data_IF_074269280180
#
_entry.id   IF_074269280180
#
_cell.length_a   1.000
_cell.length_b   1.000
_cell.length_c   1.000
_cell.angle_alpha   90.00
_cell.angle_beta   90.00
_cell.angle_gamma   90.00
#
_symmetry.space_group_name_H-M   'P 1'
#
loop_
_entity.id
_entity.type
_entity.pdbx_description
1 polymer ?
#
# COMPACT_ATOMS: atom_id res chain seq x y z
N UNK A 1 -17.91 -36.08 -43.46
CA UNK A 1 -18.04 -34.62 -42.78
C UNK A 1 -18.39 -35.37 -41.56
N UNK A 2 -19.32 -35.88 -41.15
CA UNK A 2 -19.54 -36.66 -39.69
C UNK A 2 -18.52 -37.18 -38.85
N UNK A 3 -17.26 -37.28 -39.05
CA UNK A 3 -16.24 -38.18 -38.59
C UNK A 3 -15.89 -36.97 -37.89
N UNK A 4 -15.69 -35.88 -38.47
CA UNK A 4 -14.90 -34.54 -37.83
C UNK A 4 -15.87 -33.60 -37.18
N UNK A 5 -17.14 -33.67 -36.89
CA UNK A 5 -18.12 -33.54 -36.20
C UNK A 5 -17.92 -34.08 -34.82
N UNK A 6 -17.87 -35.25 -35.06
CA UNK A 6 -17.98 -36.15 -33.42
C UNK A 6 -16.44 -35.71 -32.85
N UNK A 7 -15.24 -35.44 -33.68
CA UNK A 7 -13.84 -35.88 -33.03
C UNK A 7 -13.88 -33.90 -32.53
N UNK A 8 -14.71 -33.03 -33.08
CA UNK A 8 -14.74 -31.89 -32.11
C UNK A 8 -15.78 -31.75 -31.35
N UNK A 9 -16.77 -32.16 -31.17
CA UNK A 9 -17.72 -32.90 -29.86
C UNK A 9 -16.76 -33.42 -29.08
N UNK A 10 -16.09 -34.13 -29.17
CA UNK A 10 -15.62 -35.15 -27.89
C UNK A 10 -14.58 -33.97 -27.61
N UNK A 11 -13.81 -33.07 -28.49
CA UNK A 11 -12.50 -32.11 -28.07
C UNK A 11 -13.08 -30.99 -26.82
N UNK A 12 -14.57 -31.19 -27.48
CA UNK A 12 -15.18 -29.53 -26.81
C UNK A 12 -15.68 -30.53 -25.13
N UNK A 13 -16.23 -31.67 -25.43
CA UNK A 13 -16.88 -32.32 -24.35
C UNK A 13 -15.79 -32.38 -23.05
N UNK A 14 -14.06 -33.04 -23.74
CA UNK A 14 -13.37 -33.03 -22.94
C UNK A 14 -12.76 -31.41 -22.42
N UNK A 15 -12.54 -30.57 -22.96
CA UNK A 15 -12.38 -29.34 -22.56
C UNK A 15 -13.48 -28.94 -21.47
N UNK A 16 -14.94 -28.23 -21.52
CA UNK A 16 -15.71 -28.46 -20.70
C UNK A 16 -15.22 -29.29 -19.44
N UNK A 17 -15.28 -30.54 -19.52
CA UNK A 17 -14.95 -31.14 -18.51
C UNK A 17 -13.46 -30.99 -17.87
N UNK A 18 -12.95 -30.24 -18.20
CA UNK A 18 -11.36 -29.81 -17.47
C UNK A 18 -11.54 -28.63 -16.94
N UNK A 19 -12.40 -27.62 -17.35
CA UNK A 19 -13.12 -26.38 -17.00
C UNK A 19 -13.88 -26.45 -15.46
N UNK A 20 -14.62 -27.31 -15.90
CA UNK A 20 -15.79 -27.58 -14.81
C UNK A 20 -14.89 -28.46 -13.48
N UNK A 21 -13.95 -29.15 -13.79
CA UNK A 21 -13.04 -30.10 -12.65
C UNK A 21 -11.93 -28.75 -11.84
N UNK A 22 -11.66 -27.96 -12.88
CA UNK A 22 -10.72 -26.34 -12.32
C UNK A 22 -11.90 -25.82 -11.55
N UNK A 23 -13.25 -25.55 -11.76
CA UNK A 23 -14.05 -24.64 -11.47
C UNK A 23 -14.58 -25.21 -10.08
N UNK A 24 -14.86 -26.50 -9.70
CA UNK A 24 -15.14 -27.21 -8.61
C UNK A 24 -13.99 -27.32 -7.56
N UNK A 25 -12.83 -27.57 -8.16
CA UNK A 25 -11.21 -27.25 -6.91
C UNK A 25 -10.80 -25.66 -6.78
N UNK A 26 -11.52 -24.93 -7.68
CA UNK A 26 -11.55 -23.38 -6.94
C UNK A 26 -12.67 -23.18 -5.84
N UNK A 27 -13.86 -23.51 -5.90
CA UNK A 27 -15.12 -23.80 -5.10
C UNK A 27 -14.37 -24.40 -3.85
N UNK A 28 -13.57 -25.45 -3.79
CA UNK A 28 -13.57 -26.34 -2.56
C UNK A 28 -11.94 -25.77 -2.46
N UNK A 29 -11.34 -24.61 -2.68
CA UNK A 29 -10.05 -23.89 -1.96
C UNK A 29 -10.99 -22.84 -1.26
N UNK A 30 -10.86 -22.71 0.19
CA UNK A 30 -11.34 -22.13 1.39
C UNK A 30 -10.56 -20.59 0.73
N UNK A 31 -11.50 -19.65 0.71
CA UNK A 31 -10.93 -18.42 0.10
C UNK A 31 -9.92 -18.01 0.91
N UNK A 32 -8.84 -17.35 0.75
CA UNK A 32 -7.64 -16.96 1.28
C UNK A 32 -8.10 -16.05 2.67
N UNK A 33 -8.64 -16.37 3.76
CA UNK A 33 -9.15 -16.01 5.01
C UNK A 33 -7.58 -15.34 5.43
N UNK A 34 -7.41 -14.09 4.89
CA UNK A 34 -6.54 -13.43 6.14
C UNK A 34 -7.29 -13.20 7.58
N UNK A 35 -6.24 -15.01 8.09
CA UNK A 35 -7.33 -14.89 9.36
C UNK A 35 -6.89 -13.28 10.32
N UNK A 36 -7.33 -13.00 10.96
CA UNK A 36 -7.63 -11.76 11.73
C UNK A 36 -6.57 -12.65 13.34
N UNK A 37 -5.48 -12.52 12.48
CA UNK A 37 -4.07 -12.58 13.85
C UNK A 37 -3.42 -11.56 13.70
N UNK A 38 -3.58 -10.54 13.91
CA UNK A 38 -3.79 -8.77 14.58
C UNK A 38 -3.48 -8.52 15.22
N UNK A 39 -4.41 -9.65 16.28
CA UNK A 39 -4.84 -8.72 17.69
C UNK A 39 -3.13 -9.07 19.00
N UNK A 40 -2.78 -10.11 18.40
CA UNK A 40 -1.89 -10.39 19.72
C UNK A 40 -0.32 -10.30 19.29
N UNK A 41 0.11 -8.98 18.34
CA UNK A 41 1.27 -8.27 18.87
C UNK A 41 1.59 -7.17 19.23
N UNK A 42 1.84 -7.57 21.12
CA UNK A 42 2.26 -6.03 21.50
C UNK A 42 3.27 -5.02 21.47
N UNK A 43 4.08 -5.31 20.52
CA UNK A 43 4.98 -4.58 19.84
C UNK A 43 4.50 -4.11 18.61
N UNK A 44 4.73 -2.53 18.79
CA UNK A 44 4.22 -1.74 17.37
C UNK A 44 5.22 -0.96 17.45
N UNK A 45 5.78 -1.04 15.86
CA UNK A 45 6.56 -0.10 15.40
C UNK A 45 6.60 0.73 14.74
N UNK A 46 7.38 1.88 15.06
CA UNK A 46 7.44 3.38 15.11
C UNK A 46 7.54 3.27 13.47
N UNK A 47 6.22 3.75 12.98
CA UNK A 47 5.95 3.81 11.31
C UNK A 47 6.36 5.43 10.72
N UNK A 48 7.00 5.62 9.56
CA UNK A 48 6.90 6.57 8.86
C UNK A 48 5.93 6.51 7.42
N UNK A 49 4.89 7.25 7.45
CA UNK A 49 3.87 7.14 6.78
C UNK A 49 4.15 8.12 5.90
N UNK A 50 4.63 7.95 4.72
CA UNK A 50 5.06 8.85 3.50
C UNK A 50 3.67 9.10 2.72
N UNK A 51 3.83 10.40 2.89
CA UNK A 51 2.18 10.55 1.40
C UNK A 51 2.97 11.78 0.30
N UNK A 52 2.71 11.46 -0.68
CA UNK A 52 2.94 12.06 -1.88
C UNK A 52 2.14 12.76 -2.82
N UNK A 53 1.98 14.12 -2.70
CA UNK A 53 0.64 14.87 -2.91
C UNK A 53 1.19 15.77 -4.20
N UNK A 54 1.04 16.04 -5.18
CA UNK A 54 0.63 16.75 -6.17
C UNK A 54 -0.86 17.06 -6.54
N UNK A 55 -1.23 18.31 -6.43
CA UNK A 55 -2.02 19.14 -6.21
C UNK A 55 -3.26 18.57 -6.08
N UNK A 56 -3.34 18.16 -5.13
CA UNK A 56 -4.48 16.73 -4.86
C UNK A 56 -5.03 17.60 -3.37
N UNK A 57 -5.21 18.35 -2.90
CA UNK A 57 -5.46 19.47 -1.73
C UNK A 57 -6.90 18.35 -0.55
N UNK A 58 -7.82 18.46 -1.83
CA UNK A 58 -8.86 17.57 -0.64
C UNK A 58 -8.49 16.02 -0.51
N UNK A 59 -8.46 15.44 -1.32
CA UNK A 59 -8.02 14.25 -0.67
C UNK A 59 -7.06 14.17 -0.01
N UNK A 60 -5.79 15.16 0.13
CA UNK A 60 -5.22 14.94 1.23
C UNK A 60 -5.33 15.21 2.28
N UNK A 61 -6.28 16.46 2.25
CA UNK A 61 -7.78 16.64 4.09
C UNK A 61 -7.83 15.58 4.28
N UNK A 62 -8.44 14.65 3.18
CA UNK A 62 -9.47 13.60 3.89
C UNK A 62 -8.36 12.52 4.60
N UNK A 63 -7.37 11.83 3.42
CA UNK A 63 -6.03 10.98 4.18
C UNK A 63 -6.00 11.66 5.42
N UNK A 64 -5.52 12.98 6.04
CA UNK A 64 -4.94 13.10 6.75
C UNK A 64 -5.85 12.48 7.98
N UNK A 65 -7.22 13.25 8.14
CA UNK A 65 -8.41 12.73 8.53
C UNK A 65 -8.48 11.34 9.12
N UNK A 66 -8.45 10.49 8.20
CA UNK A 66 -8.20 9.12 7.95
C UNK A 66 -6.70 8.81 8.90
N UNK A 67 -6.06 9.22 8.55
CA UNK A 67 -4.45 8.65 9.16
C UNK A 67 -5.06 8.96 11.04
N UNK A 68 -5.58 10.61 11.66
CA UNK A 68 -5.97 10.78 13.22
C UNK A 68 -6.86 9.56 13.50
N UNK A 69 -7.96 8.77 12.64
CA UNK A 69 -8.63 8.16 13.33
C UNK A 69 -7.91 6.38 13.06
N UNK A 70 -6.73 6.29 12.46
CA UNK A 70 -6.22 5.00 12.57
C UNK A 70 -6.31 4.36 13.85
N UNK A 71 -6.91 3.14 14.47
CA UNK A 71 -6.44 2.34 15.54
C UNK A 71 -5.07 1.63 15.43
N UNK A 72 -4.01 2.62 15.93
CA UNK A 72 -2.69 2.62 15.82
C UNK A 72 -2.27 3.84 16.96
N UNK A 73 -1.16 4.00 17.61
CA UNK A 73 -1.47 4.48 18.68
C UNK A 73 -0.16 5.96 18.15
N UNK A 74 -1.14 7.04 18.39
CA UNK A 74 -0.36 7.96 17.94
C UNK A 74 0.72 8.11 17.52
N UNK A 75 1.67 7.66 19.26
CA UNK A 75 3.29 8.27 19.30
C UNK A 75 3.83 7.16 18.61
N UNK A 76 3.40 6.72 17.81
CA UNK A 76 3.52 5.10 17.06
C UNK A 76 3.94 5.36 15.59
N UNK A 77 3.48 6.52 14.99
CA UNK A 77 3.69 6.99 13.62
C UNK A 77 3.91 8.29 13.64
N UNK A 78 4.60 8.55 12.70
CA UNK A 78 4.72 9.85 12.04
C UNK A 78 4.23 10.65 10.47
N UNK A 79 3.48 11.72 10.30
CA UNK A 79 2.90 11.66 8.51
C UNK A 79 4.21 12.73 8.05
N UNK A 80 4.41 12.15 7.11
CA UNK A 80 5.63 13.22 6.12
C UNK A 80 4.57 13.37 4.47
N UNK A 81 4.20 14.73 4.43
CA UNK A 81 3.39 14.85 3.59
C UNK A 81 4.42 15.57 2.08
N UNK A 82 4.78 14.65 1.00
CA UNK A 82 5.79 15.32 0.23
C UNK A 82 4.98 16.45 -0.75
N UNK A 83 5.50 17.88 -0.72
CA UNK A 83 4.75 18.26 -1.58
C UNK A 83 5.72 18.81 -2.78
N UNK A 84 4.74 18.32 -4.14
CA UNK A 84 5.99 18.51 -5.28
C UNK A 84 5.09 19.49 -6.23
N UNK A 85 5.80 20.83 -6.29
CA UNK A 85 5.28 21.81 -7.06
C UNK A 85 3.91 21.98 -6.62
N UNK A 86 3.28 22.20 -5.41
CA UNK A 86 1.59 22.33 -5.21
C UNK A 86 2.08 24.06 -5.25
N UNK A 87 0.90 24.05 -6.63
CA UNK A 87 0.72 25.38 -6.48
C UNK A 87 -1.02 25.94 -5.79
N UNK A 88 -1.15 27.00 -4.73
CA UNK A 88 -2.72 26.89 -4.05
C UNK A 88 -2.64 26.68 -2.66
N UNK A 89 -1.22 27.04 -1.99
CA UNK A 89 -2.10 26.68 -0.81
C UNK A 89 -1.88 25.64 -0.01
N UNK A 90 -1.33 24.34 -0.51
CA UNK A 90 -0.85 22.85 0.09
C UNK A 90 -0.52 23.00 1.05
N UNK A 91 0.50 24.07 0.90
CA UNK A 91 1.70 24.24 2.33
C UNK A 91 0.91 24.51 3.82
N UNK A 92 -0.27 25.97 3.51
CA UNK A 92 -0.72 26.20 4.55
C UNK A 92 -2.01 25.71 4.86
N UNK A 93 -2.34 24.19 4.42
CA UNK A 93 -3.82 23.27 4.56
C UNK A 93 -3.15 22.55 6.31
N UNK A 94 -1.83 22.68 6.42
CA UNK A 94 -1.29 21.78 8.06
C UNK A 94 -0.62 23.07 8.53
N UNK A 95 -0.88 24.45 8.57
CA UNK A 95 0.10 25.09 9.52
C UNK A 95 -0.75 25.45 10.81
N UNK A 96 0.21 24.79 11.80
CA UNK A 96 -0.08 24.40 12.92
C UNK A 96 -0.70 22.97 13.22
N UNK A 97 -0.61 22.33 12.49
CA UNK A 97 -0.46 21.33 12.69
C UNK A 97 0.26 19.77 13.08
N UNK A 98 0.44 19.82 14.42
CA UNK A 98 2.21 19.37 14.78
C UNK A 98 2.03 17.69 14.06
N UNK A 99 0.52 17.34 13.56
CA UNK A 99 0.50 15.58 13.41
C UNK A 99 1.12 15.34 11.81
N UNK A 100 1.58 16.67 11.08
CA UNK A 100 1.87 16.28 9.66
C UNK A 100 3.58 17.31 9.76
N UNK A 101 4.28 16.39 8.49
CA UNK A 101 5.29 17.07 8.76
C UNK A 101 5.49 17.24 7.26
N UNK A 102 5.47 18.18 6.83
CA UNK A 102 5.35 18.91 5.57
C UNK A 102 6.79 18.72 4.80
N UNK A 103 7.12 18.78 4.06
CA UNK A 103 8.59 18.34 2.97
C UNK A 103 8.08 18.88 1.53
N UNK A 104 8.46 20.08 1.52
CA UNK A 104 8.59 20.92 0.20
C UNK A 104 9.26 20.24 -0.94
N UNK A 105 9.21 20.16 -2.03
CA UNK A 105 10.40 19.73 -2.64
C UNK A 105 10.16 20.82 -3.87
N UNK A 106 11.04 21.91 -3.40
CA UNK A 106 11.46 22.85 -4.39
C UNK A 106 12.89 23.11 -5.23
N UNK A 107 12.08 22.66 -6.75
CA UNK A 107 13.46 22.70 -7.77
C UNK A 107 13.24 23.26 -8.88
N UNK A 108 14.41 23.48 -9.30
CA UNK A 108 14.06 23.62 -10.98
C UNK A 108 13.92 22.48 -11.69
N UNK A 109 12.62 22.49 -12.67
CA UNK A 109 12.38 20.81 -13.13
C UNK A 109 11.51 20.12 -12.09
N UNK A 110 10.73 19.36 -12.27
CA UNK A 110 9.61 18.73 -11.57
C UNK A 110 10.93 17.31 -11.40
N UNK A 111 10.77 17.20 -10.32
CA UNK A 111 11.48 15.83 -9.44
C UNK A 111 10.73 14.94 -9.16
N UNK A 112 10.92 13.92 -10.06
CA UNK A 112 9.94 12.63 -10.16
C UNK A 112 9.69 12.08 -8.51
N UNK A 113 8.37 11.56 -8.76
CA UNK A 113 7.94 11.07 -7.28
C UNK A 113 8.94 9.76 -6.69
N UNK A 114 9.51 9.71 -7.58
CA UNK A 114 10.49 8.29 -6.77
C UNK A 114 11.83 9.10 -6.26
N UNK A 115 12.23 10.13 -7.09
CA UNK A 115 13.08 10.92 -6.57
C UNK A 115 13.33 12.28 -5.31
N UNK A 116 12.10 12.32 -5.34
CA UNK A 116 11.73 12.45 -4.14
C UNK A 116 11.16 11.92 -2.89
N UNK A 117 10.97 10.92 -3.31
CA UNK A 117 10.59 9.49 -1.70
C UNK A 117 12.09 9.36 -1.59
N UNK A 118 13.14 9.18 -2.42
CA UNK A 118 14.05 8.48 -2.43
C UNK A 118 14.83 9.55 -1.26
N UNK A 119 15.03 10.51 -2.06
CA UNK A 119 15.92 11.94 -0.94
C UNK A 119 14.83 11.80 0.72
N UNK A 120 13.71 12.18 0.85
CA UNK A 120 13.10 11.94 1.64
C UNK A 120 13.51 10.31 2.99
N UNK A 121 13.49 9.20 1.82
CA UNK A 121 14.03 8.02 2.93
C UNK A 121 15.28 8.12 3.24
N UNK A 122 16.27 8.72 2.61
CA UNK A 122 17.64 9.10 2.92
C UNK A 122 17.78 9.92 3.83
N UNK A 123 17.20 10.99 4.32
CA UNK A 123 16.99 11.87 5.08
C UNK A 123 16.60 11.18 6.36
N UNK A 124 15.60 10.70 6.49
CA UNK A 124 14.98 9.95 7.79
C UNK A 124 15.02 8.19 7.74
N UNK A 125 16.20 7.68 6.98
CA UNK A 125 16.95 6.50 7.42
C UNK A 125 18.15 6.99 8.57
N UNK A 126 18.55 8.29 8.84
CA UNK A 126 18.91 8.22 9.39
C UNK A 126 18.42 7.87 10.95
N UNK A 127 17.17 8.39 10.99
CA UNK A 127 16.40 8.72 12.39
C UNK A 127 15.99 7.07 13.16
N UNK A 128 16.94 7.02 13.59
CA UNK A 128 17.23 5.27 14.09
C UNK A 128 15.67 4.83 15.29
N UNK A 129 14.80 5.92 15.19
CA UNK A 129 13.46 5.50 15.80
C UNK A 129 12.32 5.22 14.75
N UNK A 130 12.97 5.24 13.85
CA UNK A 130 11.92 4.70 12.36
C UNK A 130 12.28 3.10 12.28
N UNK A 131 11.38 2.50 12.47
CA UNK A 131 11.40 0.70 12.56
C UNK A 131 11.03 0.69 10.74
N UNK A 132 10.05 1.29 10.28
CA UNK A 132 9.46 1.28 9.17
C UNK A 132 8.91 2.10 8.12
N UNK A 133 8.68 2.19 6.77
CA UNK A 133 8.10 3.16 6.09
C UNK A 133 7.16 2.17 5.23
N UNK A 134 5.88 3.06 5.32
CA UNK A 134 4.46 3.11 4.32
C UNK A 134 4.00 3.95 3.91
N UNK A 135 4.10 4.15 2.45
CA UNK A 135 3.71 4.65 1.38
C UNK A 135 2.21 4.80 0.54
N UNK A 136 2.07 6.47 0.93
CA UNK A 136 0.00 6.34 0.75
C UNK A 136 0.03 6.86 -0.39
N UNK A 137 -0.33 7.23 -1.46
CA UNK A 137 -0.70 8.12 -2.44
C UNK A 137 -1.84 8.63 -2.12
N UNK A 138 -1.83 10.58 -2.18
CA UNK A 138 -2.30 11.28 -1.34
C UNK A 138 -3.85 11.31 -2.50
N UNK A 139 -4.78 10.15 -3.21
CA UNK A 139 -6.37 9.92 -3.58
C UNK A 139 -6.38 8.90 -3.06
N UNK A 140 -5.37 8.11 -2.18
CA UNK A 140 -6.41 6.96 -1.15
C UNK A 140 -7.19 7.02 -0.28
N UNK A 141 -8.01 6.56 -0.11
CA UNK A 141 -9.15 6.38 1.21
C UNK A 141 -8.63 5.22 1.71
N UNK A 142 -8.47 5.12 3.19
CA UNK A 142 -7.86 4.04 4.06
C UNK A 142 -8.52 3.60 5.27
N UNK A 143 -8.99 2.35 5.36
CA UNK A 143 -9.79 1.90 6.83
C UNK A 143 -8.87 2.09 8.26
N UNK A 144 -9.57 1.99 8.93
CA UNK A 144 -9.18 2.80 10.25
C UNK A 144 -8.39 1.82 11.05
N UNK A 145 -8.16 -0.23 10.93
CA UNK A 145 -7.30 -0.69 11.12
C UNK A 145 -6.24 -1.15 9.70
N UNK A 146 -6.02 0.13 9.09
CA UNK A 146 -4.81 -0.22 8.18
C UNK A 146 -3.39 -0.13 8.65
N UNK A 147 -3.11 0.78 9.91
CA UNK A 147 -1.69 0.65 10.04
C UNK A 147 -1.59 -0.25 11.57
N UNK A 148 -1.99 -0.84 11.75
CA UNK A 148 -2.29 -1.87 12.60
C UNK A 148 -1.85 -3.48 12.10
N UNK A 149 -2.80 -3.51 10.70
CA UNK A 149 -2.85 -4.40 9.40
C UNK A 149 -1.06 -4.43 8.71
N UNK A 150 -1.02 -3.25 8.62
CA UNK A 150 0.55 -3.24 8.46
C UNK A 150 1.63 -4.30 9.57
N UNK A 151 1.91 -3.29 10.47
CA UNK A 151 2.35 -3.77 11.52
C UNK A 151 2.04 -5.26 11.39
N UNK A 152 1.30 -5.62 11.66
CA UNK A 152 1.09 -6.86 11.96
C UNK A 152 1.71 -7.95 10.82
N UNK A 153 1.64 -7.50 9.53
CA UNK A 153 2.25 -7.92 8.35
C UNK A 153 3.72 -8.20 8.32
N UNK A 154 4.22 -6.48 8.76
CA UNK A 154 5.95 -6.63 9.43
C UNK A 154 6.35 -7.43 10.28
N UNK A 155 5.61 -7.92 11.51
CA UNK A 155 6.00 -8.62 12.53
C UNK A 155 5.79 -10.30 12.25
N UNK A 156 5.02 -10.62 11.52
CA UNK A 156 4.86 -11.70 10.72
C UNK A 156 5.00 -11.69 9.23
N UNK A 157 6.53 -11.68 8.80
CA UNK A 157 6.78 -11.88 7.87
C UNK A 157 5.96 -13.27 7.24
N UNK A 158 4.77 -12.93 6.29
CA UNK A 158 4.79 -14.36 5.48
C UNK A 158 5.50 -14.26 4.71
N UNK A 159 6.29 -15.06 4.03
CA UNK A 159 7.11 -15.12 3.57
C UNK A 159 7.06 -15.20 2.29
N UNK A 160 7.39 -13.80 1.66
CA UNK A 160 6.79 -13.44 0.23
C UNK A 160 8.61 -13.84 -0.80
N UNK A 161 8.49 -15.33 -0.37
CA UNK A 161 9.59 -15.74 -1.04
C UNK A 161 8.90 -16.01 -2.77
N UNK A 162 10.12 -14.97 -3.33
CA UNK A 162 10.05 -15.24 -4.55
C UNK A 162 9.42 -13.93 -5.20
N UNK A 163 10.95 -12.56 -5.58
CA UNK A 163 10.85 -11.76 -6.73
C UNK A 163 11.96 -11.63 -6.66
N UNK A 164 13.23 -12.74 -6.91
CA UNK A 164 14.46 -12.61 -7.39
C UNK A 164 14.14 -12.40 -8.74
N UNK A 165 14.40 -11.14 -9.34
CA UNK A 165 14.87 -10.08 -10.89
C UNK A 165 15.73 -11.24 -10.94
N UNK A 166 15.40 -12.02 -11.90
CA UNK A 166 16.96 -12.78 -12.55
C UNK A 166 17.49 -11.31 -13.46
N UNK A 167 18.56 -11.16 -12.68
CA UNK A 167 19.31 -9.43 -13.62
C UNK A 167 20.01 -11.18 -14.49
N UNK A 168 20.33 -10.77 -15.66
CA UNK A 168 20.60 -11.20 -16.84
C UNK A 168 21.34 -9.83 -17.13
#
# INVERSE_FOLDING_TARGET
MELILDILYIYVAIYSLYFLALAIRNLNDKPFRIEKRYSQYEEKDNLAVVIYARNNRITLDNLVKELKMQDYPINNFRVFVLLDNCSGGSDQLFNGDNFVNIVNITGVGTVGKDQAVSMLIERLSKDQTIDSFVFIDADRSIPSNFLTSINSGLVNPVSYTHLRAHET
#
